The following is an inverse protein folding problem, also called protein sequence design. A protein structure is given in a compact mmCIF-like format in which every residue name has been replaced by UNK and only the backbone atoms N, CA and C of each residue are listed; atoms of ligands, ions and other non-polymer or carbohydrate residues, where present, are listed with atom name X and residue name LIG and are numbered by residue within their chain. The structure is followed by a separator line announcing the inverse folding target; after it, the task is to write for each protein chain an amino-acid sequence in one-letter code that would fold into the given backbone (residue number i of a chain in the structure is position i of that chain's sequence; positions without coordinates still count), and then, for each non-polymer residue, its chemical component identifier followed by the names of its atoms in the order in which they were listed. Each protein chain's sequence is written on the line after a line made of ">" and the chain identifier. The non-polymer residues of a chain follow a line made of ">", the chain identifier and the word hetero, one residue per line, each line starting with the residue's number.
data_IF_038710935128
#
_entry.id   IF_038710935128
#
_cell.length_a   1.000
_cell.length_b   1.000
_cell.length_c   1.000
_cell.angle_alpha   90.00
_cell.angle_beta   90.00
_cell.angle_gamma   90.00
#
_symmetry.space_group_name_H-M   'P 1'
#
loop_
_entity.id
_entity.type
_entity.pdbx_description
1 polymer ?
#
# COMPACT_ATOMS: atom_id res chain seq x y z
N UNK A 1 -8.19 -16.78 21.67
CA UNK A 1 -6.61 -16.54 20.90
C UNK A 1 -6.82 -15.37 19.91
N UNK A 2 -6.16 -14.21 20.73
CA UNK A 2 -6.98 -13.36 19.57
C UNK A 2 -5.47 -13.30 18.37
N UNK A 3 -6.38 -13.38 17.38
CA UNK A 3 -5.20 -13.80 16.06
C UNK A 3 -4.81 -12.02 15.48
N UNK A 4 -4.45 -11.69 15.97
CA UNK A 4 -3.91 -9.91 15.54
C UNK A 4 -2.37 -9.96 15.14
N UNK A 5 -2.45 -9.52 13.85
CA UNK A 5 -1.48 -9.78 13.11
C UNK A 5 0.05 -9.31 13.46
N UNK A 6 0.95 -10.39 13.96
CA UNK A 6 2.63 -10.04 14.05
C UNK A 6 3.10 -9.56 13.18
N UNK A 7 2.65 -8.73 12.01
CA UNK A 7 3.00 -7.98 11.20
C UNK A 7 2.83 -6.58 10.73
N UNK A 8 3.72 -5.79 11.65
CA UNK A 8 3.43 -4.26 11.55
C UNK A 8 3.79 -3.45 9.63
N UNK A 9 4.67 -4.55 9.13
CA UNK A 9 4.79 -4.48 7.65
C UNK A 9 3.42 -4.84 7.03
N UNK A 10 2.57 -5.66 7.56
CA UNK A 10 1.20 -6.16 6.82
C UNK A 10 -0.09 -5.09 7.15
N UNK A 11 -0.19 -4.80 8.46
CA UNK A 11 -0.85 -3.64 9.13
C UNK A 11 -0.54 -2.37 8.06
N UNK A 12 0.42 -2.20 7.68
CA UNK A 12 0.93 -0.40 7.28
C UNK A 12 0.55 -0.72 5.94
N UNK A 13 0.92 -1.68 5.09
CA UNK A 13 0.34 -1.80 3.65
C UNK A 13 -1.24 -1.77 3.54
N UNK A 14 -1.94 -2.48 4.29
CA UNK A 14 -3.42 -2.30 4.19
C UNK A 14 -3.90 -0.80 4.72
N UNK A 15 -3.39 -0.07 5.98
CA UNK A 15 -3.58 0.99 5.86
C UNK A 15 -2.98 2.42 5.15
N UNK A 16 -1.86 1.99 4.34
CA UNK A 16 -1.32 2.81 3.24
C UNK A 16 -2.60 2.60 1.99
N UNK A 17 -2.96 1.23 1.61
CA UNK A 17 -3.92 1.14 0.68
C UNK A 17 -5.38 1.61 0.81
N UNK A 18 -5.54 1.51 1.67
CA UNK A 18 -6.84 2.22 2.55
C UNK A 18 -6.96 3.12 1.95
N UNK A 19 -5.94 4.04 2.71
CA UNK A 19 -6.07 5.59 2.89
C UNK A 19 -5.68 6.60 1.67
N UNK A 20 -5.08 5.46 0.74
CA UNK A 20 -4.69 6.24 -0.38
C UNK A 20 -5.77 5.51 -1.63
N UNK A 21 -6.30 4.54 -0.96
CA UNK A 21 -6.73 3.55 -2.44
C UNK A 21 -5.81 3.75 -3.54
N UNK A 22 -4.46 3.41 -3.27
CA UNK A 22 -3.61 3.02 -4.18
C UNK A 22 -3.74 1.02 -4.55
N UNK A 23 -3.53 1.22 -6.13
CA UNK A 23 -3.98 -0.56 -6.65
C UNK A 23 -2.52 -1.19 -6.62
N UNK A 24 -2.48 -2.32 -6.49
CA UNK A 24 -1.64 -3.62 -6.00
C UNK A 24 -0.05 -2.81 -6.51
N UNK A 25 0.05 -2.50 -8.04
CA UNK A 25 0.80 -2.63 -8.93
C UNK A 25 1.72 -0.90 -8.76
N UNK A 26 0.61 0.18 -8.22
CA UNK A 26 0.95 1.52 -7.82
C UNK A 26 1.74 1.11 -6.30
N UNK A 27 1.44 0.28 -5.40
CA UNK A 27 1.77 0.32 -4.08
C UNK A 27 3.15 -0.71 -4.11
N UNK A 28 3.43 -1.93 -5.00
CA UNK A 28 4.91 -2.49 -5.28
C UNK A 28 6.03 -1.46 -5.94
N UNK A 29 5.74 -0.72 -6.91
CA UNK A 29 6.42 0.16 -7.36
C UNK A 29 6.64 1.60 -6.37
N UNK A 30 5.85 1.74 -5.32
CA UNK A 30 5.92 2.73 -4.36
C UNK A 30 6.99 3.11 -3.75
N UNK A 31 8.06 4.01 -4.01
CA UNK A 31 9.62 4.08 -3.63
C UNK A 31 9.55 5.23 -2.59
N UNK A 32 10.22 5.16 -1.70
CA UNK A 32 10.84 6.65 -0.39
C UNK A 32 10.53 7.63 -1.53
N UNK A 33 11.05 8.17 -2.15
CA UNK A 33 11.01 9.39 -3.04
C UNK A 33 9.50 9.86 -3.17
N UNK A 34 8.62 9.13 -3.61
CA UNK A 34 6.94 9.10 -3.64
C UNK A 34 6.32 9.22 -2.56
N UNK A 35 7.47 9.53 -1.56
CA UNK A 35 6.58 9.65 0.08
C UNK A 35 7.26 11.10 0.76
N UNK A 36 6.41 12.07 0.68
CA UNK A 36 6.90 13.59 1.29
C UNK A 36 6.68 13.56 2.55
N UNK A 37 7.33 13.23 3.39
CA UNK A 37 6.94 13.04 4.80
C UNK A 37 6.17 14.57 5.41
N UNK A 38 7.26 16.18 5.05
CA UNK A 38 7.10 17.46 5.12
C UNK A 38 5.58 18.16 5.21
N UNK A 39 5.30 17.34 3.78
CA UNK A 39 3.95 17.61 3.44
C UNK A 39 2.86 16.94 3.13
N UNK A 40 3.50 15.36 4.17
CA UNK A 40 1.96 14.97 4.45
C UNK A 40 1.27 14.16 2.91
N UNK A 41 1.92 14.47 1.84
CA UNK A 41 1.92 14.16 0.61
C UNK A 41 2.88 12.24 -0.32
N UNK A 42 1.50 11.39 -0.79
CA UNK A 42 2.02 10.55 -1.52
C UNK A 42 2.04 10.51 -2.71
N UNK A 43 3.09 10.91 -4.08
CA UNK A 43 2.98 10.61 -4.90
C UNK A 43 2.96 9.07 -5.73
N UNK A 44 1.59 8.64 -6.35
CA UNK A 44 1.33 7.84 -6.97
C UNK A 44 1.40 7.68 -8.20
N UNK A 45 2.67 7.03 -8.97
CA UNK A 45 2.74 6.97 -10.29
C UNK A 45 1.80 5.92 -10.89
N UNK A 46 0.44 6.57 -11.64
CA UNK A 46 -0.16 5.20 -12.19
C UNK A 46 0.42 4.96 -13.66
N UNK A 47 0.43 3.17 -13.56
CA UNK A 47 0.76 2.65 -14.63
C UNK A 47 -0.17 2.91 -15.81
N UNK A 48 0.84 2.85 -17.20
CA UNK A 48 -0.12 3.27 -18.46
C UNK A 48 -0.61 4.46 -18.61
N UNK A 49 0.24 5.55 -18.99
CA UNK A 49 0.30 6.91 -19.40
C UNK A 49 0.54 7.81 -18.16
N UNK A 50 1.77 7.18 -17.73
CA UNK A 50 2.50 8.21 -16.71
C UNK A 50 2.06 9.57 -16.24
N UNK A 51 0.54 9.48 -15.48
CA UNK A 51 -0.16 10.16 -14.93
C UNK A 51 0.62 10.13 -13.73
N UNK A 52 1.07 10.44 -12.95
CA UNK A 52 0.96 10.72 -11.18
C UNK A 52 -0.30 11.82 -11.15
N UNK A 53 0.06 11.05 -9.83
CA UNK A 53 -1.08 11.96 -8.65
C UNK A 53 -0.48 12.01 -6.90
N UNK A 54 -1.05 12.92 -6.87
CA UNK A 54 -0.65 13.41 -5.47
C UNK A 54 -2.09 12.84 -4.60
N UNK A 55 -1.69 12.05 -3.55
CA UNK A 55 -2.63 11.91 -2.60
C UNK A 55 -1.82 12.05 -1.07
N UNK A 56 -2.97 13.14 -0.40
CA UNK A 56 -2.89 13.46 0.95
C UNK A 56 -2.99 12.69 1.87
N UNK A 57 -1.87 12.24 2.54
CA UNK A 57 -1.71 11.32 3.89
C UNK A 57 -2.15 11.73 4.81
N UNK A 58 -3.33 11.32 5.94
CA UNK A 58 -3.58 11.76 6.99
C UNK A 58 -1.94 11.63 7.67
N UNK A 59 -2.07 12.66 8.50
CA UNK A 59 -1.04 12.90 9.67
C UNK A 59 -0.71 11.47 10.88
N UNK A 60 -1.43 11.29 11.57
CA UNK A 60 -1.88 9.50 11.62
C UNK A 60 -1.25 8.53 10.83
N UNK A 61 -1.14 8.31 9.46
CA UNK A 61 -0.57 7.70 8.72
C UNK A 61 0.92 7.87 8.28
N UNK A 62 1.07 9.07 8.30
CA UNK A 62 2.71 9.52 8.15
C UNK A 62 3.62 9.02 9.81
N UNK A 63 2.52 9.57 10.71
CA UNK A 63 3.54 8.90 12.19
C UNK A 63 3.27 7.51 12.22
N UNK A 64 2.35 6.65 11.67
CA UNK A 64 2.69 4.99 11.98
C UNK A 64 4.08 4.89 10.88
N UNK A 65 4.21 5.62 9.44
CA UNK A 65 4.79 5.18 8.35
C UNK A 65 6.56 5.55 8.95
N UNK A 66 7.10 6.42 9.51
CA UNK A 66 7.80 6.89 10.82
C UNK A 66 8.29 5.71 11.72
N UNK A 67 6.91 4.95 12.21
CA UNK A 67 7.47 3.72 12.77
C UNK A 67 7.48 3.33 12.19
N UNK A 68 7.16 2.34 11.04
CA UNK A 68 7.77 1.65 10.68
C UNK A 68 9.03 1.61 10.03
N UNK A 69 9.34 2.66 9.67
CA UNK A 69 10.91 3.33 8.56
C UNK A 69 11.88 3.31 9.61
N UNK A 70 11.68 3.27 11.01
CA UNK A 70 12.54 3.36 12.50
C UNK A 70 12.65 1.98 12.63
N UNK A 71 11.70 0.98 12.55
CA UNK A 71 12.02 -0.71 12.45
C UNK A 71 12.39 -1.57 11.21
N UNK A 72 12.24 -1.24 9.98
CA UNK A 72 12.50 -1.65 8.73
C UNK A 72 13.70 -1.09 7.65
N UNK A 73 13.68 0.29 7.95
CA UNK A 73 14.50 0.51 7.13
C UNK A 73 14.54 1.28 5.50
N UNK A 74 13.72 0.64 5.11
CA UNK A 74 13.60 0.93 3.67
C UNK A 74 14.80 1.53 3.46
N UNK A 75 15.57 1.21 2.27
CA UNK A 75 16.56 1.97 1.25
C UNK A 75 16.00 1.95 -0.51
N UNK A 76 15.06 1.18 -0.76
CA UNK A 76 14.56 1.49 -2.24
C UNK A 76 13.17 1.75 -2.02
N UNK A 77 12.93 0.43 -1.80
CA UNK A 77 10.63 0.62 -1.69
C UNK A 77 10.13 0.92 -0.50
N UNK A 78 9.23 1.40 -0.56
CA UNK A 78 8.38 1.46 0.90
C UNK A 78 7.85 0.21 1.32
N UNK A 79 7.79 -0.72 1.02
CA UNK A 79 7.56 -1.98 1.20
C UNK A 79 8.88 -2.90 0.33
N UNK A 80 10.36 -3.29 1.21
CA UNK A 80 10.78 -4.20 0.63
C UNK A 80 10.37 -5.75 1.39
N UNK A 81 10.86 -6.39 -0.10
CA UNK A 81 10.74 -7.87 0.18
C UNK A 81 11.70 -9.00 1.24
N UNK A 82 11.81 -9.74 1.18
CA UNK A 82 12.41 -10.56 1.65
C UNK A 82 14.00 -10.07 1.82
N UNK A 83 14.69 -9.29 0.97
CA UNK A 83 15.98 -8.80 0.98
C UNK A 83 15.87 -7.30 0.95
N UNK A 84 16.25 -6.39 1.49
CA UNK A 84 16.20 -5.45 1.78
C UNK A 84 16.92 -4.37 0.05
N UNK A 85 16.10 -3.59 -0.40
CA UNK A 85 16.46 -3.38 -1.85
C UNK A 85 15.53 -4.24 -2.70
N UNK A 86 15.21 -5.51 -2.23
CA UNK A 86 14.19 -5.86 -3.29
C UNK A 86 12.55 -5.44 -3.50
N UNK A 87 11.69 -5.57 -4.47
CA UNK A 87 10.35 -5.32 -4.57
C UNK A 87 10.06 -6.67 -3.50
N UNK A 88 8.63 -5.98 -3.14
CA UNK A 88 7.99 -7.44 -2.94
C UNK A 88 7.18 -8.19 -3.66
N UNK A 89 6.88 -9.59 -3.64
CA UNK A 89 6.73 -10.09 -4.68
C UNK A 89 4.98 -9.37 -4.79
N UNK A 90 4.69 -9.16 -6.15
CA UNK A 90 3.22 -8.83 -6.36
C UNK A 90 2.30 -10.29 -5.66
N UNK A 91 2.62 -11.16 -5.83
CA UNK A 91 1.78 -12.24 -5.43
C UNK A 91 1.14 -12.49 -3.88
N UNK A 92 2.77 -11.92 -3.21
CA UNK A 92 2.61 -11.78 -1.79
C UNK A 92 1.96 -11.06 -1.37
N UNK A 93 1.99 -9.11 -1.99
CA UNK A 93 1.20 -8.39 -1.43
C UNK A 93 -0.28 -8.51 -1.45
N UNK A 94 -0.91 -9.90 -2.91
CA UNK A 94 -1.99 -10.07 -3.12
C UNK A 94 -2.73 -11.00 -2.04
N UNK A 95 -1.61 -12.15 -1.78
CA UNK A 95 -2.52 -12.80 -0.45
C UNK A 95 -2.47 -11.73 0.87
N UNK A 96 -1.73 -11.24 0.96
CA UNK A 96 -1.75 -10.75 2.35
C UNK A 96 -3.14 -9.00 1.62
N UNK A 97 -3.25 -8.26 0.96
CA UNK A 97 -4.14 -7.62 0.53
C UNK A 97 -5.33 -8.54 0.86
N UNK A 98 -5.75 -9.28 0.33
CA UNK A 98 -7.16 -10.59 0.10
C UNK A 98 -6.95 -11.17 1.58
N UNK A 99 -6.32 -11.76 2.30
CA UNK A 99 -6.39 -11.94 3.49
C UNK A 99 -6.81 -10.63 4.36
N UNK A 100 -6.63 -9.60 4.17
CA UNK A 100 -6.53 -8.22 5.27
C UNK A 100 -8.18 -7.91 4.36
N UNK A 101 -8.80 -8.25 3.13
CA UNK A 101 -9.91 -7.79 3.13
C UNK A 101 -10.57 -8.14 3.83
N UNK A 102 -10.24 -9.66 3.52
CA UNK A 102 -11.05 -10.80 4.20
C UNK A 102 -11.66 -10.35 5.72
N UNK A 103 -10.21 -10.19 6.58
CA UNK A 103 -10.05 -9.84 7.97
C UNK A 103 -11.00 -8.59 7.97
N UNK A 104 -11.17 -7.64 7.36
CA UNK A 104 -11.45 -6.33 7.52
C UNK A 104 -13.28 -6.25 7.32
N UNK A 105 -13.71 -7.17 6.95
CA UNK A 105 -15.18 -7.74 6.18
C UNK A 105 -15.57 -6.78 4.96
N UNK A 106 -14.47 -6.47 4.35
CA UNK A 106 -14.68 -5.63 3.08
C UNK A 106 -15.11 -7.17 1.74
N UNK A 107 -16.62 -7.37 2.18
CA UNK A 107 -17.36 -7.46 1.20
C UNK A 107 -16.88 -7.00 -0.16
N UNK A 108 -16.07 -7.14 -0.83
CA UNK A 108 -15.91 -6.76 -2.32
C UNK A 108 -17.50 -7.15 -3.30
N UNK A 109 -19.01 -6.24 -2.83
CA UNK A 109 -19.46 -6.69 -3.72
C UNK A 109 -18.74 -6.44 -5.02
N UNK A 110 -18.20 -7.27 -5.98
CA UNK A 110 -17.79 -7.29 -7.24
C UNK A 110 -19.11 -7.16 -8.32
N UNK A 111 -19.83 -6.06 -8.05
CA UNK A 111 -21.15 -6.17 -9.34
C UNK A 111 -19.80 -6.10 -10.47
N UNK A 112 -20.00 -7.06 -11.65
CA UNK A 112 -19.54 -7.02 -12.86
C UNK A 112 -20.04 -5.71 -13.07
N UNK A 113 -19.28 -5.18 -13.50
CA UNK A 113 -19.24 -3.57 -14.83
C UNK A 113 -19.04 -4.24 -15.79
N UNK A 114 -20.28 -4.57 -15.91
CA UNK A 114 -20.56 -5.09 -17.73
C UNK A 114 -20.84 -4.01 -18.27
N UNK A 115 -19.55 -3.71 -19.65
CA UNK A 115 -19.22 -2.59 -20.14
C UNK A 115 -20.53 -1.93 -20.81
N UNK A 116 -20.47 -0.47 -20.67
CA UNK A 116 -21.27 0.28 -21.97
C UNK A 116 -20.81 0.02 -22.78
N UNK A 117 -21.22 -0.44 -23.97
CA UNK A 117 -20.94 -0.27 -25.48
C UNK A 117 -21.72 -0.46 -26.08
N UNK A 118 -22.66 0.72 -27.04
CA UNK A 118 -23.23 0.87 -28.25
C UNK A 118 -23.56 -0.43 -28.85
#
# INVERSE_FOLDING_TARGET
>A
MENTPKNIKHRMILTLAYATGLHRAELLNLTLKHTDPPRNIIRVIKGKGNKSREVPASAVLIQQLREYYKYYRPKTYLFEGYKPGMPYSATSIEKIGKGAAVKAGIKKVIVPSHKQHI
#
